data_IF_360201675329
#
_entry.id   IF_360201675329
#
_cell.length_a   1.000
_cell.length_b   1.000
_cell.length_c   1.000
_cell.angle_alpha   90.00
_cell.angle_beta   90.00
_cell.angle_gamma   90.00
#
_symmetry.space_group_name_H-M   'P 1'
#
loop_
_entity.id
_entity.type
_entity.pdbx_description
1 polymer ?
#
# COMPACT_ATOMS: atom_id res chain seq x y z
N UNK A 1 8.18 3.04 -3.84
CA UNK A 1 7.39 3.76 -2.54
C UNK A 1 6.97 4.83 -2.78
N UNK A 2 7.21 5.77 -4.12
CA UNK A 2 7.00 6.60 -4.28
C UNK A 2 5.47 6.39 -4.95
N UNK A 3 4.80 5.12 -5.25
CA UNK A 3 3.51 4.75 -5.57
C UNK A 3 2.84 4.87 -4.40
N UNK A 4 3.41 4.40 -3.49
CA UNK A 4 2.61 3.96 -2.58
C UNK A 4 2.19 5.74 -1.92
N UNK A 5 2.98 6.49 -1.65
CA UNK A 5 2.72 7.92 -1.01
C UNK A 5 1.82 8.49 -2.21
N UNK A 6 2.19 8.23 -3.55
CA UNK A 6 1.08 9.07 -4.36
C UNK A 6 -0.66 8.50 -4.17
N UNK A 7 -0.69 7.16 -3.91
CA UNK A 7 -1.80 6.52 -3.48
C UNK A 7 -2.45 7.19 -2.66
N UNK A 8 -1.85 7.23 -1.20
CA UNK A 8 -2.16 7.86 0.14
C UNK A 8 -2.91 9.05 -0.15
N UNK A 9 -2.14 9.65 -0.89
CA UNK A 9 -2.95 11.47 -1.41
C UNK A 9 -4.18 11.23 -2.15
N UNK A 10 -4.12 10.27 -2.59
CA UNK A 10 -5.15 10.09 -4.22
C UNK A 10 -6.23 9.33 -3.75
N UNK A 11 -6.53 9.24 -2.21
CA UNK A 11 -7.72 7.93 -1.55
C UNK A 11 -8.82 8.57 -1.88
N UNK A 12 -8.83 10.15 -1.09
CA UNK A 12 -10.10 10.62 -1.80
C UNK A 12 -10.77 10.75 -2.53
N UNK A 13 -9.88 10.65 -3.84
CA UNK A 13 -10.32 10.34 -5.10
C UNK A 13 -10.82 9.01 -5.86
N UNK A 14 -10.12 8.01 -5.20
CA UNK A 14 -10.44 6.69 -5.34
C UNK A 14 -10.95 5.77 -4.23
N UNK A 15 -11.58 6.28 -3.12
CA UNK A 15 -12.50 6.30 -2.69
C UNK A 15 -14.13 7.02 -2.13
N UNK A 16 -14.79 7.47 -2.81
CA UNK A 16 -15.97 8.60 -2.75
C UNK A 16 -16.72 8.30 -1.86
N UNK A 17 -16.44 6.96 -0.85
CA UNK A 17 -17.31 7.44 0.55
C UNK A 17 -16.56 7.85 1.81
N UNK A 18 -15.08 7.65 1.20
CA UNK A 18 -14.32 8.13 2.47
C UNK A 18 -13.81 10.07 2.58
N UNK A 19 -14.06 9.64 3.65
CA UNK A 19 -13.52 11.88 3.67
C UNK A 19 -12.43 11.91 3.63
N UNK A 20 -12.32 13.36 3.35
CA UNK A 20 -11.27 14.36 2.87
C UNK A 20 -10.54 14.49 4.31
N UNK A 21 -9.09 13.74 4.43
CA UNK A 21 -8.31 13.89 5.57
C UNK A 21 -6.96 14.37 5.36
N UNK A 22 -6.59 15.72 5.63
CA UNK A 22 -5.46 15.98 5.81
C UNK A 22 -4.23 15.14 6.12
N UNK A 23 -3.04 14.72 4.77
CA UNK A 23 -2.16 13.98 5.40
C UNK A 23 -0.59 14.65 5.89
N UNK A 24 -0.16 14.75 6.66
CA UNK A 24 0.70 15.55 7.64
C UNK A 24 1.83 14.40 7.17
N UNK A 25 2.44 13.41 6.66
CA UNK A 25 3.28 12.55 6.03
C UNK A 25 2.68 10.97 5.98
N UNK A 26 3.61 10.22 5.43
CA UNK A 26 3.31 8.83 3.95
C UNK A 26 5.04 8.60 5.03
N UNK A 27 4.94 7.46 4.75
CA UNK A 27 6.30 6.36 4.85
C UNK A 27 5.42 4.70 4.55
N UNK A 28 6.34 4.96 3.25
CA UNK A 28 6.53 3.48 2.93
C UNK A 28 7.96 2.52 3.32
N UNK A 29 7.53 1.39 3.99
CA UNK A 29 8.96 0.68 4.39
C UNK A 29 8.93 -0.21 3.54
N UNK A 30 9.72 -1.30 2.98
CA UNK A 30 10.17 -2.72 2.38
C UNK A 30 11.02 -3.52 3.18
N UNK A 31 10.63 -4.71 3.42
CA UNK A 31 11.62 -5.92 3.94
C UNK A 31 11.07 -6.94 2.89
N UNK A 32 12.63 -7.45 2.70
CA UNK A 32 12.98 -8.26 1.95
C UNK A 32 13.47 -9.65 2.28
N UNK A 33 12.36 -10.72 2.18
CA UNK A 33 12.48 -12.58 2.93
C UNK A 33 12.96 -13.15 1.66
N UNK A 34 13.55 -14.41 1.63
CA UNK A 34 13.85 -15.47 1.12
C UNK A 34 12.81 -15.70 0.12
N UNK A 35 11.74 -15.93 0.86
CA UNK A 35 10.44 -16.11 0.01
C UNK A 35 9.32 -15.12 0.09
N UNK A 36 9.37 -14.03 -0.35
CA UNK A 36 8.56 -12.75 0.47
C UNK A 36 8.69 -11.31 0.43
N UNK A 37 8.32 -10.16 0.13
CA UNK A 37 8.47 -8.91 0.55
C UNK A 37 7.45 -8.33 1.46
N UNK A 38 7.75 -7.80 2.17
CA UNK A 38 6.91 -7.44 2.86
C UNK A 38 6.73 -5.68 2.96
N UNK A 39 5.62 -4.91 2.95
CA UNK A 39 5.16 -3.39 2.72
C UNK A 39 5.00 -2.99 3.80
N UNK A 40 5.34 -1.84 4.36
CA UNK A 40 4.52 -1.29 5.24
C UNK A 40 3.99 -0.02 4.86
N UNK A 41 3.10 0.21 5.51
CA UNK A 41 2.56 2.10 5.00
C UNK A 41 2.01 2.79 6.35
N UNK A 42 2.94 3.47 6.53
CA UNK A 42 2.30 4.49 8.39
C UNK A 42 2.26 5.71 7.64
N UNK A 43 1.04 6.02 7.63
CA UNK A 43 0.15 7.57 7.63
C UNK A 43 -0.15 8.25 8.58
N UNK A 44 0.41 9.09 8.86
CA UNK A 44 -0.11 10.34 9.73
C UNK A 44 -0.86 11.54 9.54
N UNK A 45 -1.58 12.44 10.24
CA UNK A 45 -2.44 13.43 10.09
C UNK A 45 -2.68 13.88 11.90
N UNK A 46 -2.87 15.30 11.37
CA UNK A 46 -2.82 15.68 12.72
C UNK A 46 -5.05 16.09 12.69
N UNK A 47 -5.91 15.73 11.54
CA UNK A 47 -7.13 15.45 12.21
C UNK A 47 -7.31 14.58 12.88
N UNK A 48 -8.60 14.98 13.39
CA UNK A 48 -9.72 13.91 14.56
C UNK A 48 -9.27 12.65 14.05
N UNK A 49 -10.28 12.16 12.33
CA UNK A 49 -10.81 11.14 11.60
C UNK A 49 -9.45 10.11 11.83
N UNK A 50 -9.35 9.26 11.54
CA UNK A 50 -8.38 8.56 11.41
C UNK A 50 -8.41 7.85 9.70
N UNK A 51 -6.88 7.72 9.53
CA UNK A 51 -6.75 7.74 8.03
C UNK A 51 -5.67 6.31 7.75
N UNK A 52 -7.10 5.25 8.11
CA UNK A 52 -6.71 3.41 7.93
C UNK A 52 -6.85 3.86 6.33
N UNK A 53 -7.57 4.43 5.58
CA UNK A 53 -8.01 4.50 4.20
C UNK A 53 -6.87 4.83 3.16
N UNK A 54 -6.19 6.04 4.13
CA UNK A 54 -5.22 6.25 2.93
C UNK A 54 -3.84 5.22 3.23
N UNK A 55 -3.85 4.57 4.43
CA UNK A 55 -2.48 3.74 4.65
C UNK A 55 -3.13 2.60 4.29
N UNK A 56 -4.02 1.82 4.12
CA UNK A 56 -4.14 0.48 3.11
C UNK A 56 -4.61 0.91 1.60
N UNK A 57 -5.11 1.95 0.96
CA UNK A 57 -4.57 2.75 -0.27
C UNK A 57 -3.12 2.57 -0.37
N UNK A 58 -2.39 3.46 -0.20
CA UNK A 58 -0.88 3.24 -0.13
C UNK A 58 -0.38 2.18 -0.06
N UNK A 59 -0.08 1.21 0.65
CA UNK A 59 0.57 0.31 0.95
C UNK A 59 -0.22 -0.67 -0.33
N UNK A 60 -1.40 -0.78 -0.91
CA UNK A 60 -1.86 -1.27 -1.67
C UNK A 60 -1.79 -0.73 -3.02
N UNK A 61 -1.09 0.16 -3.32
CA UNK A 61 -0.50 0.81 -4.89
C UNK A 61 1.25 0.22 -4.92
N UNK A 62 1.55 1.01 -3.54
CA UNK A 62 2.80 0.26 -3.35
C UNK A 62 3.27 -1.19 -4.06
N UNK A 63 2.43 -2.53 -3.38
CA UNK A 63 2.83 -3.53 -3.40
C UNK A 63 2.14 -3.59 -5.63
N UNK A 64 1.30 -3.22 -5.62
CA UNK A 64 0.86 -3.35 -7.56
C UNK A 64 1.89 -3.07 -8.32
N UNK A 65 2.84 -1.57 -7.38
CA UNK A 65 3.66 -1.32 -8.72
C UNK A 65 4.81 -1.91 -8.21
N UNK A 66 5.25 -2.81 -7.05
CA UNK A 66 5.93 -3.66 -7.28
C UNK A 66 5.63 -4.61 -8.01
N UNK A 67 4.62 -5.53 -8.53
CA UNK A 67 4.23 -6.66 -8.80
C UNK A 67 4.68 -6.17 -10.61
N UNK A 68 4.12 -4.78 -10.75
CA UNK A 68 4.54 -4.54 -12.01
C UNK A 68 5.74 -4.60 -12.38
N UNK A 69 6.71 -4.35 -11.46
CA UNK A 69 8.26 -4.45 -11.95
C UNK A 69 8.93 -5.48 -12.03
N UNK A 70 8.20 -6.67 -11.02
CA UNK A 70 9.11 -8.17 -10.69
C UNK A 70 8.05 -8.79 -11.78
N UNK A 71 7.27 -8.67 -12.10
CA UNK A 71 5.61 -9.76 -12.93
C UNK A 71 6.73 -10.64 -14.28
N UNK A 72 7.45 -9.79 -14.65
CA UNK A 72 8.65 -10.47 -16.15
C UNK A 72 9.16 -11.94 -15.41
N UNK A 73 9.39 -12.01 -14.21
CA UNK A 73 10.58 -12.62 -13.46
C UNK A 73 9.60 -13.90 -13.08
N UNK A 74 8.65 -13.43 -12.43
CA UNK A 74 7.38 -14.39 -12.03
C UNK A 74 6.73 -15.43 -12.82
N UNK A 75 6.32 -14.60 -14.36
CA UNK A 75 6.07 -15.30 -14.97
C UNK A 75 6.29 -16.48 -15.87
N UNK A 76 5.54 -17.62 -16.05
CA UNK A 76 5.99 -18.77 -16.42
C UNK A 76 6.09 -18.89 -17.92
N UNK A 77 6.34 -20.11 -18.66
CA UNK A 77 6.48 -19.98 -19.93
C UNK A 77 4.53 -20.09 -20.95
N UNK A 78 3.98 -20.23 -19.55
CA UNK A 78 2.74 -19.86 -20.59
C UNK A 78 1.84 -18.61 -19.91
N UNK A 79 2.46 -17.27 -19.64
CA UNK A 79 2.17 -16.64 -19.16
C UNK A 79 1.47 -16.56 -17.86
N UNK A 80 1.58 -17.40 -17.15
CA UNK A 80 0.85 -17.33 -15.86
C UNK A 80 1.31 -16.99 -14.92
N UNK A 81 0.89 -16.51 -13.26
CA UNK A 81 1.99 -16.54 -12.32
C UNK A 81 1.64 -17.43 -11.40
N UNK A 82 2.52 -18.52 -11.34
CA UNK A 82 1.82 -19.73 -10.15
C UNK A 82 1.81 -19.06 -9.03
N UNK A 83 3.25 -18.66 -8.68
CA UNK A 83 3.69 -18.18 -7.12
C UNK A 83 3.35 -16.68 -6.64
N UNK A 84 3.00 -16.09 -7.66
CA UNK A 84 3.41 -14.81 -6.92
C UNK A 84 1.89 -13.86 -7.05
N UNK A 85 1.74 -13.66 -5.97
CA UNK A 85 0.37 -13.16 -4.61
C UNK A 85 0.71 -11.94 -4.33
N UNK A 86 -0.41 -11.61 -4.23
CA UNK A 86 -0.52 -10.00 -2.79
C UNK A 86 -1.30 -10.95 -2.15
N UNK A 87 -1.10 -10.89 -0.79
CA UNK A 87 -1.94 -11.23 0.40
C UNK A 87 -2.06 -10.44 1.83
N UNK A 88 -2.43 -10.83 2.58
CA UNK A 88 -2.49 -10.15 4.07
C UNK A 88 -2.43 -8.79 4.21
N UNK A 89 -3.42 -7.65 3.79
CA UNK A 89 -3.54 -6.55 3.62
C UNK A 89 -4.31 -6.43 4.57
N UNK A 90 -4.10 -5.81 5.60
CA UNK A 90 -4.47 -4.96 7.33
C UNK A 90 -4.19 -4.09 7.74
N UNK A 91 -4.99 -3.24 8.59
CA UNK A 91 -4.43 -2.26 9.39
C UNK A 91 -3.43 -3.04 10.79
N UNK A 92 -2.02 -2.89 11.01
CA UNK A 92 -1.67 -3.23 12.17
C UNK A 92 -2.10 -2.63 13.30
N UNK A 93 -2.10 -1.14 13.05
CA UNK A 93 -2.02 -0.74 14.31
C UNK A 93 -2.49 1.06 14.08
N UNK A 94 -3.92 1.29 15.03
CA UNK A 94 -4.65 2.58 14.97
C UNK A 94 -3.84 3.35 15.69
N UNK A 95 -3.74 4.73 15.75
CA UNK A 95 -3.59 4.99 17.04
C UNK A 95 -4.69 6.69 16.50
N UNK A 96 -4.86 6.88 17.61
CA UNK A 96 -6.27 8.07 17.24
C UNK A 96 -5.75 9.33 18.60
N UNK A 97 -5.53 10.87 17.81
CA UNK A 97 -4.96 11.20 18.93
C UNK A 97 -6.53 12.31 19.49
#
# INVERSE_FOLDING_TARGET
ELAGINGSKLTQFLITLAHPVPIDSTIINSEIFDDRIRMTSTVKSIGKTGVEMEALTSVTVALLNLWDTVKSHEKDENGQYPFAKITNIFVIKKVKN
#
